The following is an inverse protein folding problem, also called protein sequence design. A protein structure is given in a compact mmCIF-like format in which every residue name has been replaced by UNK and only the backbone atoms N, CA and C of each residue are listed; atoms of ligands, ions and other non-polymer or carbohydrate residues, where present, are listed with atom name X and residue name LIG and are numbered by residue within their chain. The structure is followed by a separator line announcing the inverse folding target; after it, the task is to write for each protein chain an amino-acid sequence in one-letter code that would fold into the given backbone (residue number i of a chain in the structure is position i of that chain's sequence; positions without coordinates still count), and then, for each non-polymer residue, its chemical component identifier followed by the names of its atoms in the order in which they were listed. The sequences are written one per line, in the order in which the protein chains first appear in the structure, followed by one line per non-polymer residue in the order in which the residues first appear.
data_IF_879066914530
#
_entry.id   IF_879066914530
#
_cell.length_a   1.000
_cell.length_b   1.000
_cell.length_c   1.000
_cell.angle_alpha   90.00
_cell.angle_beta   90.00
_cell.angle_gamma   90.00
#
_symmetry.space_group_name_H-M   'P 1'
#
loop_
_entity.id
_entity.type
_entity.pdbx_description
1 polymer ?
#
# COMPACT_ATOMS: atom_id res chain seq x y z
N UNK A 1 -10.58 -14.73 -19.82
CA UNK A 1 -10.71 -14.83 -18.69
C UNK A 1 -12.27 -14.49 -17.89
N UNK A 2 -13.14 -15.12 -16.95
CA UNK A 2 -14.06 -14.83 -16.51
C UNK A 2 -14.27 -13.26 -15.85
N UNK A 3 -14.24 -12.59 -15.51
CA UNK A 3 -14.76 -11.34 -14.86
C UNK A 3 -15.48 -11.82 -13.65
N UNK A 4 -14.62 -11.48 -12.50
CA UNK A 4 -14.98 -11.57 -11.15
C UNK A 4 -16.29 -10.89 -10.64
N UNK A 5 -16.59 -11.64 -10.47
CA UNK A 5 -18.31 -10.71 -9.52
C UNK A 5 -17.38 -9.71 -8.42
N UNK A 6 -18.37 -8.86 -7.84
CA UNK A 6 -17.88 -7.44 -6.92
C UNK A 6 -17.67 -8.20 -5.77
N UNK A 7 -18.19 -9.15 -5.28
CA UNK A 7 -18.47 -10.00 -4.14
C UNK A 7 -17.15 -10.69 -4.11
N UNK A 8 -16.46 -11.42 -4.83
CA UNK A 8 -15.61 -12.29 -4.89
C UNK A 8 -14.30 -11.28 -5.14
N UNK A 9 -14.26 -10.48 -5.78
CA UNK A 9 -13.09 -8.97 -5.59
C UNK A 9 -12.58 -8.86 -4.10
N UNK A 10 -14.18 -8.27 -3.41
CA UNK A 10 -13.94 -7.87 -2.05
C UNK A 10 -13.56 -9.19 -1.12
N UNK A 11 -13.71 -9.86 -1.09
CA UNK A 11 -13.66 -11.47 -0.35
C UNK A 11 -11.69 -11.66 -0.90
N UNK A 12 -11.30 -11.67 -2.09
CA UNK A 12 -10.03 -11.84 -2.01
C UNK A 12 -9.39 -10.44 -1.89
N UNK A 13 -9.59 -9.43 -1.65
CA UNK A 13 -9.35 -7.99 -1.29
C UNK A 13 -9.15 -8.51 0.45
N UNK A 14 -9.97 -9.02 0.86
CA UNK A 14 -10.03 -8.92 2.67
C UNK A 14 -9.19 -10.13 2.82
N UNK A 15 -9.00 -10.91 2.14
CA UNK A 15 -7.93 -12.16 2.37
C UNK A 15 -6.61 -11.74 2.02
N UNK A 16 -6.02 -10.59 0.89
CA UNK A 16 -4.84 -10.30 0.74
C UNK A 16 -4.71 -9.17 2.11
N UNK A 17 -5.66 -8.55 2.79
CA UNK A 17 -5.26 -7.89 4.02
C UNK A 17 -5.38 -8.51 5.40
N UNK A 18 -5.91 -9.61 5.64
CA UNK A 18 -5.39 -10.63 6.54
C UNK A 18 -4.26 -11.15 6.69
N UNK A 19 -3.65 -11.65 5.10
CA UNK A 19 -2.41 -12.22 5.46
C UNK A 19 -1.45 -10.77 5.64
N UNK A 20 -1.55 -9.63 4.74
CA UNK A 20 -0.61 -8.24 5.49
C UNK A 20 -1.02 -8.03 6.63
N UNK A 21 -2.21 -7.97 7.32
CA UNK A 21 -2.47 -7.85 8.95
C UNK A 21 -1.26 -8.86 9.68
N UNK A 22 -1.33 -10.45 9.40
CA UNK A 22 -0.49 -11.18 10.60
C UNK A 22 0.77 -11.45 10.29
N UNK A 23 1.26 -10.45 8.91
CA UNK A 23 2.56 -10.53 8.60
C UNK A 23 3.03 -9.03 9.66
N UNK A 24 1.93 -8.05 9.75
CA UNK A 24 2.60 -6.78 9.75
C UNK A 24 2.60 -6.72 11.83
N UNK A 25 1.70 -7.79 12.14
CA UNK A 25 1.69 -8.04 13.54
C UNK A 25 2.76 -8.29 14.03
N UNK A 26 3.45 -10.11 13.41
CA UNK A 26 4.66 -10.39 13.62
C UNK A 26 5.94 -10.04 13.76
N UNK A 27 6.16 -8.72 12.63
CA UNK A 27 7.30 -7.05 12.53
C UNK A 27 6.46 -6.60 13.56
N UNK A 28 5.70 -6.08 13.72
CA UNK A 28 5.51 -5.36 15.01
C UNK A 28 6.14 -5.77 16.65
N UNK A 29 5.73 -7.27 16.96
CA UNK A 29 5.88 -8.06 17.65
C UNK A 29 7.71 -8.53 18.03
N UNK A 30 8.42 -8.00 16.72
CA UNK A 30 9.83 -8.81 17.21
C UNK A 30 10.58 -7.15 17.04
N UNK A 31 10.03 -6.11 16.56
CA UNK A 31 10.52 -4.35 16.94
C UNK A 31 10.53 -3.87 15.91
N UNK A 32 11.27 -2.61 16.18
CA UNK A 32 11.03 -1.47 15.22
C UNK A 32 11.71 -1.63 13.80
N UNK A 33 12.99 -2.55 13.88
CA UNK A 33 13.61 -2.61 12.73
C UNK A 33 13.28 -3.75 11.82
N UNK A 34 12.29 -4.87 12.26
CA UNK A 34 11.61 -5.91 11.58
C UNK A 34 10.33 -5.28 10.98
N UNK A 35 10.17 -4.13 12.12
CA UNK A 35 8.59 -3.36 10.87
C UNK A 35 8.95 -2.72 10.19
N UNK A 36 9.96 -1.97 10.44
CA UNK A 36 10.80 -0.69 9.31
C UNK A 36 10.74 -1.66 8.11
N UNK A 37 11.88 -3.21 7.93
CA UNK A 37 11.85 -4.45 6.77
C UNK A 37 10.53 -4.71 6.19
N UNK A 38 9.70 -4.76 7.17
CA UNK A 38 8.19 -5.58 6.23
C UNK A 38 7.61 -4.25 5.73
N UNK A 39 7.86 -2.90 6.18
CA UNK A 39 7.18 -1.58 5.27
C UNK A 39 7.99 -1.71 4.08
N UNK A 40 9.37 -1.69 3.93
CA UNK A 40 10.37 -1.50 2.87
C UNK A 40 9.68 -2.80 1.92
N UNK A 41 10.29 -3.76 2.00
CA UNK A 41 9.66 -5.06 1.55
C UNK A 41 8.53 -5.08 0.92
N UNK A 42 7.48 -4.43 1.41
CA UNK A 42 6.22 -4.42 0.83
C UNK A 42 6.02 -3.76 -0.49
N UNK A 43 6.77 -2.36 0.54
CA UNK A 43 6.71 -1.08 -0.91
C UNK A 43 7.58 -1.75 -1.98
N UNK A 44 8.66 -2.33 -1.95
CA UNK A 44 9.79 -3.16 -2.72
C UNK A 44 8.47 -3.70 -3.81
N UNK A 45 7.90 -4.99 -2.84
CA UNK A 45 7.00 -5.75 -4.06
C UNK A 45 6.29 -5.58 -4.94
N UNK A 46 5.78 -4.43 -4.44
CA UNK A 46 4.64 -3.42 -4.85
C UNK A 46 5.05 -2.94 -5.99
N UNK A 47 6.48 -2.18 -5.70
CA UNK A 47 7.11 -1.36 -6.48
C UNK A 47 7.25 -2.31 -8.09
N UNK A 48 7.58 -3.45 -7.68
CA UNK A 48 8.15 -4.60 -8.32
C UNK A 48 7.46 -5.04 -10.01
N UNK A 49 5.86 -4.93 -9.47
CA UNK A 49 5.24 -5.55 -10.12
C UNK A 49 4.42 -4.26 -11.02
N UNK A 50 4.74 -3.31 -10.72
CA UNK A 50 4.01 -1.80 -11.93
C UNK A 50 4.94 -2.28 -13.36
N UNK A 51 5.94 -2.94 -13.60
CA UNK A 51 6.48 -2.85 -15.06
C UNK A 51 5.48 -4.03 -15.70
N UNK A 52 5.14 -5.04 -15.03
CA UNK A 52 4.68 -6.29 -15.00
C UNK A 52 3.32 -5.94 -15.74
N UNK A 53 2.64 -5.25 -14.91
CA UNK A 53 1.05 -4.79 -14.90
C UNK A 53 0.68 -3.94 -16.15
N UNK A 54 1.09 -3.35 -16.91
CA UNK A 54 1.29 -2.19 -17.64
C UNK A 54 2.26 -1.95 -18.60
N UNK A 55 1.84 -1.18 -20.24
CA UNK A 55 2.74 -0.67 -21.00
C UNK A 55 3.23 0.54 -20.46
N UNK A 56 4.25 1.15 -20.94
CA UNK A 56 5.34 2.28 -20.20
C UNK A 56 4.89 3.92 -19.86
N UNK A 57 3.51 4.04 -20.66
CA UNK A 57 2.49 4.79 -20.69
C UNK A 57 2.01 4.81 -19.29
N UNK A 58 1.96 3.73 -18.85
CA UNK A 58 1.39 3.17 -17.50
C UNK A 58 2.08 3.65 -16.36
N UNK A 59 3.13 3.37 -16.61
CA UNK A 59 3.98 3.48 -15.14
C UNK A 59 4.01 5.00 -14.48
N UNK A 60 3.76 5.94 -15.41
CA UNK A 60 3.87 7.11 -14.45
C UNK A 60 2.55 7.31 -13.64
N UNK A 61 1.23 7.38 -14.37
CA UNK A 61 0.60 7.39 -13.70
C UNK A 61 -0.29 6.20 -12.57
N UNK A 62 0.28 4.71 -13.03
CA UNK A 62 0.24 3.84 -11.46
C UNK A 62 0.91 4.04 -10.38
N UNK A 63 2.50 4.80 -10.59
CA UNK A 63 3.18 4.66 -9.35
C UNK A 63 2.15 6.00 -8.38
N UNK A 64 2.01 7.26 -9.54
CA UNK A 64 1.26 8.15 -8.65
C UNK A 64 0.45 8.06 -8.04
N UNK A 65 -0.73 7.17 -8.62
CA UNK A 65 -1.98 6.25 -7.69
C UNK A 65 -1.48 5.64 -6.46
N UNK A 66 -0.16 4.59 -6.47
CA UNK A 66 0.45 3.94 -5.50
C UNK A 66 0.50 5.01 -4.32
N UNK A 67 1.55 6.02 -4.54
CA UNK A 67 2.27 7.24 -3.93
C UNK A 67 0.64 7.83 -3.15
N UNK A 68 -0.26 8.33 -3.78
CA UNK A 68 -1.84 8.88 -3.51
C UNK A 68 -2.11 7.79 -2.38
N UNK A 69 -2.41 6.69 -2.79
CA UNK A 69 -3.13 5.44 -1.98
C UNK A 69 -1.85 5.65 -0.68
N UNK A 70 -0.93 5.33 -0.75
CA UNK A 70 -0.01 5.50 0.55
C UNK A 70 -0.07 6.20 1.52
N UNK A 71 -0.23 7.86 0.66
CA UNK A 71 0.03 9.11 1.56
C UNK A 71 -1.46 9.47 2.76
N UNK A 72 -2.52 9.45 1.67
CA UNK A 72 -3.75 9.24 2.16
C UNK A 72 -4.02 8.15 2.98
N UNK A 73 -3.46 7.09 2.99
CA UNK A 73 -3.42 5.85 4.01
C UNK A 73 -2.64 6.37 5.36
N UNK A 74 -1.27 7.11 5.17
CA UNK A 74 -0.86 7.63 6.41
C UNK A 74 -1.43 8.84 6.77
N UNK A 75 -2.19 9.38 6.24
CA UNK A 75 -2.94 10.80 6.82
C UNK A 75 -3.94 10.15 7.37
N UNK A 76 -4.61 9.81 7.23
CA UNK A 76 -6.04 9.11 7.62
C UNK A 76 -5.07 8.45 9.20
N UNK A 77 -4.09 7.41 9.13
CA UNK A 77 -4.23 6.99 9.86
C UNK A 77 -3.55 8.30 11.50
N UNK A 78 -2.85 9.12 11.25
CA UNK A 78 -2.43 10.38 11.81
C UNK A 78 -3.80 11.07 12.31
N UNK A 79 -5.39 11.19 11.31
CA UNK A 79 -5.63 12.13 12.24
C UNK A 79 -6.86 11.03 12.89
N UNK A 80 -6.88 9.41 12.92
CA UNK A 80 -7.32 8.31 13.93
C UNK A 80 -6.46 8.15 15.12
N UNK A 81 -5.01 8.53 15.04
CA UNK A 81 -4.39 8.63 16.47
C UNK A 81 -3.96 10.24 16.67
N UNK A 82 -5.17 10.98 16.42
CA UNK A 82 -5.19 12.36 17.08
C UNK A 82 -3.96 13.03 16.77
N UNK A 83 -2.79 13.21 15.51
CA UNK A 83 -1.92 13.82 15.59
C UNK A 83 -2.25 14.64 14.76
N UNK A 84 -1.93 16.46 15.33
CA UNK A 84 -2.04 17.50 14.58
C UNK A 84 -1.14 18.10 13.88
N UNK A 85 -1.55 17.13 12.37
CA UNK A 85 0.02 17.15 11.27
C UNK A 85 -1.00 16.91 10.07
N UNK A 86 -0.26 17.57 8.70
CA UNK A 86 -0.34 17.71 8.19
C UNK A 86 0.68 16.89 6.73
N UNK A 87 0.36 16.39 6.08
CA UNK A 87 0.87 15.67 4.91
C UNK A 87 0.74 16.22 3.33
N UNK A 88 1.74 17.07 3.22
CA UNK A 88 1.95 17.47 2.03
C UNK A 88 2.82 16.94 1.16
N UNK A 89 2.28 16.68 -0.31
CA UNK A 89 2.75 16.11 -1.61
C UNK A 89 3.23 16.98 -2.75
N UNK A 90 4.25 17.02 -2.73
CA UNK A 90 4.75 18.12 -3.85
C UNK A 90 5.17 17.06 -4.74
N UNK A 91 4.46 17.88 -6.00
CA UNK A 91 5.38 16.82 -7.35
C UNK A 91 5.67 17.70 -8.02
N UNK A 92 6.83 17.76 -8.58
CA UNK A 92 7.64 18.48 -9.42
C UNK A 92 7.11 18.04 -11.03
N UNK A 93 7.44 18.95 -11.68
CA UNK A 93 6.55 18.69 -13.22
C UNK A 93 8.29 18.41 -13.66
#
# INVERSE_FOLDING_TARGET
MSQMTADELNLQTEQIMDVLKEQWEKAAGAGEEQLLHFFTAAAYTLGSFVPFSMGPEGFGPMTMKLFDSLTNGIQLGMQAAGVEGTMIKIVKE
#
